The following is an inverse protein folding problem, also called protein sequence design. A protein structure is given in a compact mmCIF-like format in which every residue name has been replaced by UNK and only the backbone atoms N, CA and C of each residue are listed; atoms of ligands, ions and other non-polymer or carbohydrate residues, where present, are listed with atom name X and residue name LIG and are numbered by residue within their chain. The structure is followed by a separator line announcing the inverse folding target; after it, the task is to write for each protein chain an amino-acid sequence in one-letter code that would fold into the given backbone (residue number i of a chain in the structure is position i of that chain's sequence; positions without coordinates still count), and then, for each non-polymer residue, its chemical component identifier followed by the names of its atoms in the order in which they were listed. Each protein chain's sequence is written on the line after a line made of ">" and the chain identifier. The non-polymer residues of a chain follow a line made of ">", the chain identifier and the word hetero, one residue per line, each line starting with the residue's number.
data_IF_722764609272
#
_entry.id   IF_722764609272
#
_cell.length_a   1.000
_cell.length_b   1.000
_cell.length_c   1.000
_cell.angle_alpha   90.00
_cell.angle_beta   90.00
_cell.angle_gamma   90.00
#
_symmetry.space_group_name_H-M   'P 1'
#
loop_
_entity.id
_entity.type
_entity.pdbx_description
1 polymer ?
#
# COMPACT_ATOMS: atom_id res chain seq x y z
N UNK A 1 -10.32 18.80 -25.40
CA UNK A 1 -10.83 18.12 -24.18
C UNK A 1 -11.73 16.79 -24.97
N UNK A 2 -11.35 15.46 -24.01
CA UNK A 2 -12.76 14.32 -24.92
C UNK A 2 -14.10 15.04 -24.65
N UNK A 3 -14.90 14.46 -25.87
CA UNK A 3 -16.33 14.60 -26.14
C UNK A 3 -17.03 13.57 -25.53
N UNK A 4 -17.69 14.09 -24.32
CA UNK A 4 -18.53 13.48 -23.43
C UNK A 4 -19.95 13.09 -23.97
N UNK A 5 -20.53 13.69 -24.56
CA UNK A 5 -21.76 13.46 -25.39
C UNK A 5 -21.85 11.84 -25.89
N UNK A 6 -20.81 11.19 -26.02
CA UNK A 6 -21.28 10.01 -26.92
C UNK A 6 -20.95 9.07 -25.41
N UNK A 7 -20.65 8.99 -24.14
CA UNK A 7 -20.55 7.85 -23.42
C UNK A 7 -22.12 7.71 -23.12
N UNK A 8 -22.10 5.87 -22.68
CA UNK A 8 -23.52 5.65 -22.64
C UNK A 8 -23.55 5.81 -20.98
N UNK A 9 -24.49 5.94 -20.59
CA UNK A 9 -24.90 5.60 -19.08
C UNK A 9 -24.65 5.07 -18.12
N UNK A 10 -24.10 4.58 -17.51
CA UNK A 10 -23.93 2.93 -16.95
C UNK A 10 -24.75 3.62 -15.74
N UNK A 11 -25.60 2.36 -15.77
CA UNK A 11 -26.40 1.95 -14.06
C UNK A 11 -25.41 1.93 -13.23
N UNK A 12 -25.84 2.76 -11.95
CA UNK A 12 -25.03 2.61 -10.62
C UNK A 12 -25.11 1.53 -9.99
N UNK A 13 -24.33 1.03 -10.04
CA UNK A 13 -23.93 -0.41 -9.25
C UNK A 13 -23.69 0.23 -7.97
N UNK A 14 -24.33 -0.18 -6.56
CA UNK A 14 -23.78 0.42 -5.59
C UNK A 14 -22.48 -0.42 -4.84
N UNK A 15 -22.36 -1.31 -5.47
CA UNK A 15 -21.18 -2.52 -4.68
C UNK A 15 -19.91 -2.34 -5.51
N UNK A 16 -19.71 -1.44 -6.01
CA UNK A 16 -18.36 -1.53 -7.39
C UNK A 16 -17.77 -0.07 -7.08
N UNK A 17 -19.20 1.13 -6.99
CA UNK A 17 -18.53 2.21 -6.76
C UNK A 17 -19.28 3.23 -5.54
N UNK A 18 -18.49 4.49 -5.32
CA UNK A 18 -19.21 5.59 -4.56
C UNK A 18 -20.03 6.25 -5.62
N UNK A 19 -21.37 6.66 -5.59
CA UNK A 19 -21.77 7.41 -6.52
C UNK A 19 -22.05 8.97 -5.62
N UNK A 20 -21.09 9.81 -6.57
CA UNK A 20 -21.42 11.03 -6.00
C UNK A 20 -22.19 11.90 -7.10
N UNK A 21 -22.98 12.80 -6.98
CA UNK A 21 -23.42 14.08 -7.42
C UNK A 21 -22.14 15.20 -8.12
N UNK A 22 -22.09 15.26 -8.96
CA UNK A 22 -20.60 15.77 -9.90
C UNK A 22 -21.32 17.26 -10.07
N UNK A 23 -21.08 18.16 -9.37
CA UNK A 23 -21.04 19.54 -9.71
C UNK A 23 -20.02 19.86 -10.98
N UNK A 24 -20.00 20.23 -12.16
CA UNK A 24 -19.68 20.47 -13.02
C UNK A 24 -19.86 21.68 -14.08
N UNK A 25 -18.95 22.74 -13.50
CA UNK A 25 -19.28 24.47 -14.60
C UNK A 25 -18.66 23.75 -15.85
N UNK A 26 -20.10 23.19 -17.00
CA UNK A 26 -19.31 23.56 -18.45
C UNK A 26 -20.43 24.31 -18.82
N UNK A 27 -20.40 25.41 -19.55
CA UNK A 27 -20.92 26.72 -20.49
C UNK A 27 -21.64 25.69 -21.26
N UNK A 28 -22.39 25.09 -21.13
CA UNK A 28 -23.75 24.98 -22.43
C UNK A 28 -25.21 25.31 -21.88
N UNK A 29 -25.67 26.87 -22.38
CA UNK A 29 -26.43 27.78 -22.34
C UNK A 29 -27.73 26.62 -21.95
N UNK A 30 -28.12 25.48 -22.68
CA UNK A 30 -29.38 25.13 -23.45
C UNK A 30 -29.92 23.47 -22.45
N UNK A 31 -28.94 23.25 -21.97
CA UNK A 31 -29.34 22.04 -21.11
C UNK A 31 -29.72 22.26 -19.37
N UNK A 32 -31.37 22.75 -18.90
CA UNK A 32 -31.28 22.62 -17.66
C UNK A 32 -31.12 21.72 -16.63
N UNK A 33 -30.65 20.44 -17.17
CA UNK A 33 -30.42 19.42 -16.18
C UNK A 33 -29.35 18.50 -16.16
N UNK A 34 -28.27 18.89 -15.89
CA UNK A 34 -27.05 17.70 -16.58
C UNK A 34 -26.43 17.16 -15.78
N UNK A 35 -26.94 16.86 -14.58
CA UNK A 35 -26.47 15.92 -13.31
C UNK A 35 -26.34 14.77 -13.14
N UNK A 36 -25.03 14.28 -13.88
CA UNK A 36 -24.10 13.08 -14.07
C UNK A 36 -23.96 12.56 -13.18
N UNK A 37 -24.45 11.50 -12.48
CA UNK A 37 -23.41 10.24 -11.95
C UNK A 37 -22.59 9.62 -11.76
N UNK A 38 -21.59 9.97 -11.33
CA UNK A 38 -19.63 9.69 -11.34
C UNK A 38 -19.45 8.29 -10.57
N UNK A 39 -18.98 7.49 -10.80
CA UNK A 39 -18.72 6.48 -9.88
C UNK A 39 -17.47 6.28 -9.73
N UNK A 40 -16.93 6.78 -8.16
CA UNK A 40 -15.77 6.72 -8.02
C UNK A 40 -15.62 5.27 -7.54
N UNK A 41 -13.73 4.93 -7.51
CA UNK A 41 -13.72 3.97 -6.46
C UNK A 41 -13.80 4.09 -4.97
N UNK A 42 -14.35 3.11 -4.64
CA UNK A 42 -14.10 2.95 -2.81
C UNK A 42 -12.99 3.73 -2.46
N UNK A 43 -12.93 4.90 -1.61
CA UNK A 43 -11.54 5.29 -0.85
C UNK A 43 -11.21 4.06 0.20
N UNK A 44 -9.64 4.16 0.14
CA UNK A 44 -9.32 3.24 1.32
C UNK A 44 -9.64 3.37 2.40
N UNK A 45 -10.17 2.28 3.38
CA UNK A 45 -10.81 2.87 4.44
C UNK A 45 -9.96 3.19 6.02
N UNK A 46 -8.64 3.13 5.56
CA UNK A 46 -7.68 3.37 6.34
C UNK A 46 -6.46 3.60 5.47
N UNK A 47 -5.32 4.06 6.59
CA UNK A 47 -3.77 4.29 6.23
C UNK A 47 -3.45 3.52 7.48
N UNK A 48 -2.43 2.58 7.29
CA UNK A 48 -2.06 1.43 8.72
C UNK A 48 -0.61 1.00 8.50
N UNK A 49 0.18 1.59 9.44
CA UNK A 49 1.37 1.23 9.36
C UNK A 49 1.67 0.50 9.91
N UNK A 50 2.48 -0.72 9.70
CA UNK A 50 3.10 -1.31 10.40
C UNK A 50 4.81 -1.61 10.92
N UNK A 51 5.08 -1.25 12.25
CA UNK A 51 6.24 -0.96 12.91
C UNK A 51 6.65 -1.95 13.27
N UNK A 52 7.78 -2.77 13.49
CA UNK A 52 8.41 -3.68 13.84
C UNK A 52 9.22 -3.11 15.30
N UNK A 53 9.51 -4.24 16.11
CA UNK A 53 10.13 -4.22 17.52
C UNK A 53 11.45 -3.89 17.14
N UNK A 54 12.16 -3.78 18.32
CA UNK A 54 13.52 -3.39 18.27
C UNK A 54 14.00 -5.59 18.31
N UNK A 55 14.87 -5.21 17.41
CA UNK A 55 15.74 -6.75 16.64
C UNK A 55 14.75 -7.32 16.46
N UNK A 56 13.85 -6.99 15.76
CA UNK A 56 12.73 -7.70 14.64
C UNK A 56 13.08 -6.96 12.99
N UNK A 57 12.59 -7.63 11.78
CA UNK A 57 13.05 -7.56 10.81
C UNK A 57 11.21 -7.05 9.95
N UNK A 58 10.17 -7.40 11.35
CA UNK A 58 8.59 -7.25 10.93
C UNK A 58 8.34 -8.43 10.61
N UNK A 59 8.72 -9.97 10.75
CA UNK A 59 8.94 -11.01 10.18
C UNK A 59 7.35 -11.39 10.15
N UNK A 60 6.29 -11.10 11.04
CA UNK A 60 4.83 -10.79 11.44
C UNK A 60 4.02 -10.09 10.55
N UNK A 61 4.72 -9.04 9.62
CA UNK A 61 4.27 -8.21 8.60
C UNK A 61 2.77 -9.08 7.42
N UNK A 62 3.86 -10.01 6.76
CA UNK A 62 2.68 -10.92 6.08
C UNK A 62 1.30 -11.60 6.38
N UNK A 63 1.61 -12.42 7.65
CA UNK A 63 0.24 -12.81 7.92
C UNK A 63 -0.55 -12.18 8.50
N UNK A 64 -0.19 -10.69 8.73
CA UNK A 64 -1.04 -9.36 9.75
C UNK A 64 -1.65 -8.85 8.60
N UNK A 65 -0.35 -8.91 7.63
CA UNK A 65 -1.05 -7.96 5.77
C UNK A 65 -2.17 -8.85 5.71
N UNK A 66 -1.96 -10.14 5.65
CA UNK A 66 -3.39 -11.36 5.27
C UNK A 66 -4.20 -11.07 5.34
N UNK A 67 -4.29 -11.30 7.02
CA UNK A 67 -5.58 -11.34 7.86
C UNK A 67 -6.20 -9.83 8.04
N UNK A 68 -5.54 -8.39 7.49
CA UNK A 68 -6.14 -7.13 7.87
C UNK A 68 -6.61 -6.95 6.77
N UNK A 69 -6.02 -7.26 5.47
CA UNK A 69 -7.36 -7.32 3.98
C UNK A 69 -8.21 -8.38 4.03
N UNK A 70 -8.31 -9.23 4.51
CA UNK A 70 -9.22 -10.51 4.65
C UNK A 70 -10.67 -9.74 5.57
N UNK A 71 -9.98 -9.09 6.91
CA UNK A 71 -10.72 -8.65 7.59
C UNK A 71 -11.57 -7.69 7.34
N UNK A 72 -10.86 -6.57 6.94
CA UNK A 72 -11.37 -5.30 6.29
C UNK A 72 -12.37 -5.38 5.08
N UNK A 73 -12.19 -6.33 4.65
CA UNK A 73 -12.98 -7.29 2.90
C UNK A 73 -14.00 -7.50 4.13
N UNK A 74 -14.28 -7.94 4.72
CA UNK A 74 -15.40 -8.91 5.57
C UNK A 74 -16.24 -7.87 6.27
N UNK A 75 -15.57 -6.79 6.88
CA UNK A 75 -16.11 -6.04 8.00
C UNK A 75 -17.00 -4.99 6.93
N UNK A 76 -16.42 -4.42 6.08
CA UNK A 76 -16.78 -3.23 4.89
C UNK A 76 -18.08 -4.59 3.89
N UNK A 77 -17.97 -5.46 3.49
CA UNK A 77 -18.65 -6.12 2.39
C UNK A 77 -17.86 -5.77 1.02
N UNK A 78 -16.29 -5.59 1.52
CA UNK A 78 -15.54 -5.08 0.15
C UNK A 78 -14.75 -6.52 0.19
N UNK A 79 -14.23 -6.55 -1.57
CA UNK A 79 -13.30 -7.93 -2.08
C UNK A 79 -12.26 -7.34 -2.41
N UNK A 80 -12.29 -5.90 -2.60
CA UNK A 80 -11.33 -5.44 -3.73
C UNK A 80 -9.69 -5.11 -2.73
N UNK A 81 -9.72 -4.84 -1.20
CA UNK A 81 -8.92 -5.06 -0.94
C UNK A 81 -7.81 -5.76 -0.47
N UNK A 82 -6.21 -5.82 -1.36
CA UNK A 82 -5.43 -6.70 -1.52
C UNK A 82 -4.38 -7.01 -0.24
N UNK A 83 -3.91 -8.12 0.06
CA UNK A 83 -2.42 -8.45 1.09
C UNK A 83 -1.19 -7.60 0.38
N UNK A 84 -0.17 -7.17 1.30
CA UNK A 84 0.78 -7.24 0.45
C UNK A 84 1.47 -8.19 -0.01
N UNK A 85 2.31 -8.35 -1.01
CA UNK A 85 2.80 -9.56 -1.62
C UNK A 85 4.25 -9.05 -1.16
N UNK A 86 5.32 -10.32 -0.72
CA UNK A 86 7.06 -10.14 -0.39
C UNK A 86 7.44 -10.34 -1.88
N UNK A 87 8.79 -9.36 -2.13
CA UNK A 87 9.29 -9.55 -2.58
C UNK A 87 10.23 -10.68 -3.00
N UNK A 88 10.31 -11.53 -3.92
CA UNK A 88 10.84 -12.51 -4.40
C UNK A 88 12.13 -12.55 -4.23
N UNK A 89 13.54 -11.47 -4.04
CA UNK A 89 14.52 -11.37 -3.86
C UNK A 89 14.99 -11.52 -2.60
N UNK A 90 13.99 -10.52 -1.54
CA UNK A 90 13.87 -10.24 0.34
C UNK A 90 12.47 -10.56 0.43
N UNK A 91 11.94 -11.75 1.39
CA UNK A 91 10.95 -11.94 1.45
C UNK A 91 10.54 -11.30 2.84
N UNK A 92 12.02 -10.48 3.41
CA UNK A 92 11.71 -9.22 4.43
C UNK A 92 10.86 -7.84 3.75
N UNK A 93 10.69 -7.46 2.15
CA UNK A 93 10.43 -6.15 1.80
C UNK A 93 9.03 -6.79 1.17
N UNK A 94 8.44 -5.62 0.51
CA UNK A 94 6.91 -5.99 -0.30
C UNK A 94 7.09 -5.71 -1.32
N UNK A 95 6.18 -5.89 -2.12
CA UNK A 95 6.18 -5.00 -3.99
C UNK A 95 5.07 -4.38 -3.48
N UNK A 96 5.02 -2.95 -4.25
CA UNK A 96 4.52 -1.49 -4.28
C UNK A 96 3.90 -2.22 -5.25
N UNK A 97 4.16 -2.41 -6.63
CA UNK A 97 3.20 -2.80 -7.56
C UNK A 97 3.01 -4.40 -8.09
N UNK A 98 2.12 -4.85 -8.21
CA UNK A 98 2.20 -6.21 -9.01
C UNK A 98 1.53 -6.35 -9.99
N UNK A 99 2.11 -6.71 -11.09
CA UNK A 99 1.43 -7.10 -12.80
C UNK A 99 1.73 -5.08 -13.06
N UNK A 100 2.14 -4.97 -12.65
CA UNK A 100 2.51 -3.23 -13.34
C UNK A 100 1.33 -2.65 -12.67
N UNK A 101 0.44 -3.20 -11.65
CA UNK A 101 -0.83 -2.17 -10.80
C UNK A 101 -0.26 -1.78 -9.42
N UNK A 102 -0.52 -0.81 -9.15
CA UNK A 102 -0.06 -0.46 -7.50
C UNK A 102 -1.13 -1.21 -6.64
N UNK A 103 -0.08 -2.26 -5.78
CA UNK A 103 -0.95 -2.79 -4.97
C UNK A 103 -2.43 -2.45 -3.91
N UNK A 104 -3.56 -3.12 -3.91
CA UNK A 104 -4.60 -1.89 -3.09
C UNK A 104 -4.82 -2.80 -1.64
N UNK A 105 -3.72 -2.35 -1.26
CA UNK A 105 -3.36 -2.55 0.10
C UNK A 105 -3.41 -1.15 1.03
N UNK A 106 -4.07 -1.36 2.24
CA UNK A 106 -4.33 -0.37 3.58
C UNK A 106 -3.02 -0.13 4.21
N UNK A 107 -2.09 -1.44 4.16
CA UNK A 107 -1.22 -1.13 4.50
C UNK A 107 0.34 -0.76 4.43
N UNK A 108 1.14 -0.14 4.89
CA UNK A 108 2.31 0.36 4.84
C UNK A 108 3.50 -0.36 5.93
N UNK A 109 4.53 -1.12 4.93
CA UNK A 109 5.34 -1.70 5.66
C UNK A 109 6.18 -0.61 6.06
N UNK A 110 6.69 -0.76 7.49
CA UNK A 110 8.25 0.51 8.13
C UNK A 110 8.80 -0.29 8.89
N UNK A 111 10.03 0.12 8.27
CA UNK A 111 11.44 -0.09 8.83
C UNK A 111 12.10 0.56 9.29
N UNK A 112 12.43 0.58 11.09
CA UNK A 112 13.07 1.38 11.72
C UNK A 112 14.50 1.00 11.69
N UNK A 113 15.40 1.85 11.67
CA UNK A 113 17.01 1.79 11.51
C UNK A 113 17.28 2.18 10.55
N UNK A 114 19.15 2.63 11.17
CA UNK A 114 19.69 3.00 9.85
C UNK A 114 20.30 1.73 9.40
N UNK A 115 20.11 1.76 7.78
CA UNK A 115 20.97 0.92 6.93
C UNK A 115 21.82 1.52 6.05
N UNK A 116 23.35 0.58 6.58
CA UNK A 116 24.71 1.02 5.90
C UNK A 116 24.33 0.98 4.65
N UNK A 117 24.95 1.33 3.26
CA UNK A 117 25.24 0.85 2.50
C UNK A 117 26.09 -0.31 2.57
N UNK A 118 26.31 -1.24 1.35
CA UNK A 118 27.27 -2.54 1.56
C UNK A 118 28.49 -1.76 1.23
N UNK A 119 29.09 -0.78 1.00
CA UNK A 119 30.67 -0.45 1.02
C UNK A 119 30.99 0.60 2.29
N UNK A 120 30.03 0.89 3.03
CA UNK A 120 30.11 1.65 4.26
C UNK A 120 29.75 0.50 5.58
N UNK A 121 29.72 -0.37 5.20
CA UNK A 121 29.54 -1.53 6.78
C UNK A 121 30.60 -1.54 6.82
N UNK A 122 30.82 -1.74 8.38
CA UNK A 122 31.94 -1.73 9.28
C UNK A 122 31.27 -3.66 9.95
N UNK A 123 32.00 -4.29 9.43
CA UNK A 123 31.76 -5.50 10.54
C UNK A 123 32.07 -5.28 12.22
N UNK A 124 31.47 -4.94 13.13
CA UNK A 124 31.85 -4.49 14.28
C UNK A 124 32.63 -5.85 15.29
N UNK A 125 31.80 -7.45 14.24
CA UNK A 125 32.76 -8.27 14.97
C UNK A 125 34.25 -8.79 14.40
N UNK A 126 35.24 -8.58 15.35
CA UNK A 126 36.14 -9.35 15.37
C UNK A 126 36.06 -10.88 15.87
N UNK A 127 36.30 -11.97 14.48
CA UNK A 127 35.82 -13.51 14.96
C UNK A 127 36.32 -13.68 16.08
N UNK A 128 37.09 -13.17 16.79
CA UNK A 128 37.80 -13.92 18.36
C UNK A 128 36.43 -13.44 19.69
N UNK A 129 35.73 -12.36 19.36
CA UNK A 129 35.24 -11.53 20.57
C UNK A 129 33.52 -11.71 20.51
N UNK A 130 32.66 -12.00 19.57
CA UNK A 130 31.40 -12.29 19.04
C UNK A 130 31.02 -13.46 18.44
N UNK A 131 31.38 -14.79 18.68
CA UNK A 131 30.91 -15.66 18.07
C UNK A 131 29.64 -16.14 18.02
N UNK A 132 28.55 -15.49 18.85
CA UNK A 132 26.94 -15.78 19.11
C UNK A 132 26.06 -14.67 18.05
N UNK A 133 26.91 -13.97 17.51
CA UNK A 133 26.02 -12.80 16.67
C UNK A 133 26.75 -12.27 15.11
N UNK A 134 27.52 -13.45 14.44
CA UNK A 134 27.91 -13.22 12.92
C UNK A 134 27.25 -12.00 11.46
N UNK A 135 26.22 -11.51 12.16
CA UNK A 135 24.99 -11.01 11.45
C UNK A 135 24.75 -9.19 12.23
N UNK A 136 25.79 -8.94 13.20
CA UNK A 136 26.13 -7.65 13.31
C UNK A 136 27.00 -6.56 12.83
N UNK A 137 26.24 -5.64 12.60
CA UNK A 137 27.07 -4.71 11.17
C UNK A 137 26.88 -3.62 12.73
N UNK A 138 28.06 -2.26 12.43
CA UNK A 138 27.66 -1.30 12.57
C UNK A 138 28.28 -0.09 11.46
N UNK A 139 27.97 0.68 11.46
CA UNK A 139 28.22 2.27 11.01
C UNK A 139 29.70 2.70 11.15
N UNK A 140 29.95 3.45 10.57
CA UNK A 140 31.78 4.35 10.55
C UNK A 140 32.31 4.66 11.64
N UNK A 141 30.92 4.95 12.95
CA UNK A 141 30.89 5.64 14.38
C UNK A 141 30.34 4.69 15.37
N UNK A 142 30.35 3.07 14.94
CA UNK A 142 30.00 2.30 15.90
C UNK A 142 28.67 1.87 16.17
N UNK A 143 27.71 2.49 15.47
CA UNK A 143 26.36 2.35 15.97
C UNK A 143 25.63 1.21 14.94
#
# INVERSE_FOLDING_TARGET
>A
MKDLSKLTPVKPDPGKAQWVEGQVTGIAKDEPKRTHLIGIPPLMPCTTIFVHGVNSDGEWYHDAAVQFAQGLNKRLGRTDLQKLEPESKNSKRFLREVDGKRTHSPIIPFYWGYKTRPQDRIKLVDNARTPDRPDAWADRFGN
#
